data_IF_859560286198
#
_entry.id   IF_859560286198
#
_cell.length_a   1.000
_cell.length_b   1.000
_cell.length_c   1.000
_cell.angle_alpha   90.00
_cell.angle_beta   90.00
_cell.angle_gamma   90.00
#
_symmetry.space_group_name_H-M   'P 1'
#
loop_
_entity.id
_entity.type
_entity.pdbx_description
1 polymer ?
#
# COMPACT_ATOMS: atom_id res chain seq x y z
N UNK A 1 16.24 16.18 9.27
CA UNK A 1 14.67 15.97 8.82
C UNK A 1 13.49 17.07 8.51
N UNK A 2 13.30 17.01 7.59
CA UNK A 2 12.42 17.95 7.44
C UNK A 2 10.97 17.66 7.61
N UNK A 3 10.34 17.74 8.61
CA UNK A 3 8.64 17.41 8.68
C UNK A 3 7.58 18.31 8.46
N UNK A 4 7.31 18.12 7.11
CA UNK A 4 6.46 18.77 6.72
C UNK A 4 4.64 18.11 7.38
N UNK A 5 3.94 19.37 7.04
CA UNK A 5 2.50 18.75 7.80
C UNK A 5 1.12 19.05 6.54
N UNK A 6 1.19 17.86 5.37
CA UNK A 6 0.42 17.92 4.10
C UNK A 6 -0.44 16.76 4.47
N UNK A 7 -1.83 17.28 3.54
CA UNK A 7 -2.64 15.89 3.12
C UNK A 7 -1.90 14.89 2.91
N UNK A 8 -2.01 13.29 2.44
CA UNK A 8 -1.32 12.41 2.17
C UNK A 8 -1.68 12.09 0.76
N UNK A 9 -2.59 12.34 0.57
CA UNK A 9 -3.96 12.32 -1.01
C UNK A 9 -2.87 14.07 -2.15
N UNK A 10 -2.31 15.01 -1.05
CA UNK A 10 -1.64 15.84 -1.45
C UNK A 10 -0.09 15.94 -2.21
N UNK A 11 0.44 14.27 -1.76
CA UNK A 11 2.07 14.30 -1.50
C UNK A 11 2.13 12.96 -2.16
N UNK A 12 1.08 12.06 -2.15
CA UNK A 12 1.41 10.75 -2.95
C UNK A 12 1.91 10.19 -3.94
N UNK A 13 1.56 10.81 -4.72
CA UNK A 13 2.15 10.98 -5.74
C UNK A 13 3.59 11.23 -6.32
N UNK A 14 4.25 12.02 -5.34
CA UNK A 14 5.61 12.53 -5.29
C UNK A 14 6.60 11.64 -4.63
N UNK A 15 5.92 10.49 -4.62
CA UNK A 15 7.39 9.40 -3.53
C UNK A 15 7.28 8.10 -4.32
N UNK A 16 8.64 7.17 -4.86
CA UNK A 16 8.48 6.17 -5.23
C UNK A 16 9.25 5.25 -4.66
N UNK A 17 9.01 5.13 -3.04
CA UNK A 17 9.07 3.90 -2.10
C UNK A 17 7.96 4.67 -0.91
N UNK A 18 7.29 3.43 0.02
CA UNK A 18 6.09 3.47 1.19
C UNK A 18 7.10 2.19 2.02
N UNK A 19 7.02 3.09 3.20
CA UNK A 19 7.63 1.94 4.15
C UNK A 19 6.36 2.09 5.28
N UNK A 20 5.52 0.67 5.68
CA UNK A 20 4.37 1.20 6.15
C UNK A 20 4.21 -0.10 7.35
N UNK A 21 4.80 0.81 8.80
CA UNK A 21 4.58 -0.53 9.58
C UNK A 21 3.47 -1.32 10.17
N UNK A 22 2.00 -0.93 9.77
CA UNK A 22 1.21 -1.56 9.95
C UNK A 22 0.01 -1.32 8.92
N UNK A 23 -0.48 -2.39 8.50
CA UNK A 23 -1.41 -2.17 6.86
C UNK A 23 -2.58 -1.34 7.70
N UNK A 24 -3.01 -0.27 7.26
CA UNK A 24 -4.24 0.57 7.49
C UNK A 24 -4.44 0.87 6.28
N UNK A 25 -5.68 2.21 5.84
CA UNK A 25 -5.73 2.56 4.78
C UNK A 25 -4.95 3.27 3.82
N UNK A 26 -3.64 3.82 4.35
CA UNK A 26 -2.60 4.46 4.00
C UNK A 26 -2.13 3.26 3.54
N UNK A 27 -1.90 1.99 3.22
CA UNK A 27 -1.74 1.03 2.60
C UNK A 27 -2.70 0.63 1.36
N UNK A 28 -3.24 1.06 1.13
CA UNK A 28 -4.53 0.90 0.46
C UNK A 28 -4.70 1.99 -0.32
N UNK A 29 -4.31 3.54 -0.53
CA UNK A 29 -3.65 3.91 -1.22
C UNK A 29 -2.31 4.14 -1.60
N UNK A 30 -1.20 3.40 -0.68
CA UNK A 30 -0.11 3.70 -1.48
C UNK A 30 -0.06 2.35 -2.49
N UNK A 31 -0.73 1.49 -2.32
CA UNK A 31 -0.77 0.56 -3.75
C UNK A 31 -1.28 1.00 -4.86
N UNK A 32 -2.56 2.05 -4.62
CA UNK A 32 -3.31 3.08 -6.12
C UNK A 32 -2.07 3.92 -6.49
N UNK A 33 -0.60 4.06 -6.13
CA UNK A 33 0.54 4.55 -6.95
C UNK A 33 1.23 3.82 -7.28
N UNK A 34 2.21 4.13 -8.26
CA UNK A 34 3.22 3.15 -9.06
C UNK A 34 5.15 3.20 -7.83
N UNK A 35 4.29 3.37 -6.76
CA UNK A 35 5.31 3.58 -5.77
C UNK A 35 5.64 1.64 -5.29
N UNK A 36 6.99 1.68 -4.65
CA UNK A 36 7.25 0.13 -4.42
C UNK A 36 6.61 0.81 -2.66
N UNK A 37 6.07 -0.08 -2.44
CA UNK A 37 5.65 -0.48 -0.75
C UNK A 37 5.84 -1.87 -0.38
N UNK A 38 6.83 -1.19 1.14
CA UNK A 38 6.97 -2.40 2.02
C UNK A 38 6.34 -2.45 3.23
N UNK A 39 5.53 -3.50 3.73
CA UNK A 39 4.60 -3.41 4.49
C UNK A 39 4.87 -4.53 5.79
N UNK A 40 5.25 -3.71 6.78
CA UNK A 40 5.37 -5.35 7.76
C UNK A 40 3.51 -5.61 8.50
N UNK A 41 3.41 -6.90 8.42
CA UNK A 41 2.19 -8.00 8.22
C UNK A 41 2.72 -8.64 9.87
N UNK A 42 3.38 -8.51 10.53
CA UNK A 42 3.54 -9.33 11.50
C UNK A 42 3.27 -9.42 12.85
N UNK A 43 2.31 -8.09 12.79
CA UNK A 43 1.61 -7.92 14.31
C UNK A 43 0.46 -9.13 14.49
N UNK A 44 0.58 -9.41 15.63
CA UNK A 44 -0.70 -10.50 15.89
C UNK A 44 -2.25 -9.88 15.66
N UNK A 45 -2.13 -8.80 16.07
CA UNK A 45 -3.62 -8.38 16.18
C UNK A 45 -4.64 -7.70 15.07
N UNK A 46 -3.59 -7.72 13.94
CA UNK A 46 -3.91 -6.80 12.70
C UNK A 46 -3.04 -7.59 11.74
N UNK A 47 -3.32 -8.94 11.73
CA UNK A 47 -2.50 -9.32 10.59
C UNK A 47 -4.09 -9.68 9.70
N UNK A 48 -3.46 -9.50 8.36
CA UNK A 48 -4.27 -9.70 6.87
C UNK A 48 -4.87 -11.32 7.03
N UNK A 49 -6.06 -11.70 6.38
CA UNK A 49 -6.52 -12.96 6.48
C UNK A 49 -5.56 -13.24 5.15
N UNK A 50 -5.60 -15.03 5.01
CA UNK A 50 -4.55 -15.36 4.21
C UNK A 50 -4.71 -15.04 2.24
N UNK A 51 -6.11 -14.94 2.28
CA UNK A 51 -6.86 -14.68 0.68
C UNK A 51 -5.71 -12.85 0.53
N UNK A 52 -6.12 -12.40 1.73
CA UNK A 52 -5.47 -10.73 1.64
C UNK A 52 -3.92 -11.13 1.30
N UNK A 53 -3.18 -11.55 2.48
CA UNK A 53 -1.98 -12.31 2.01
C UNK A 53 -1.46 -12.11 0.66
N UNK A 54 -2.17 -13.29 0.19
CA UNK A 54 -1.81 -13.70 -1.16
C UNK A 54 -1.71 -12.58 -2.40
N UNK A 55 -2.69 -11.78 -2.26
CA UNK A 55 -2.95 -10.76 -3.47
C UNK A 55 -2.02 -9.46 -2.79
N UNK A 56 -1.83 -9.48 -1.62
CA UNK A 56 -1.13 -8.75 -1.05
C UNK A 56 0.74 -8.58 -1.32
N UNK A 57 0.74 -9.77 -1.42
CA UNK A 57 2.77 -10.64 -1.68
C UNK A 57 2.47 -10.12 -3.40
N UNK A 58 1.75 -10.10 -4.09
CA UNK A 58 1.68 -9.68 -5.56
C UNK A 58 2.35 -8.12 -6.03
N UNK A 59 1.50 -7.72 -5.10
CA UNK A 59 1.78 -5.78 -4.89
C UNK A 59 2.64 -5.07 -4.43
N UNK A 60 3.65 -6.04 -3.49
CA UNK A 60 4.36 -5.13 -2.29
C UNK A 60 4.91 -6.10 -1.31
N UNK A 61 6.40 -5.42 -0.76
CA UNK A 61 6.97 -6.36 -0.12
C UNK A 61 6.74 -6.50 1.39
N UNK A 62 5.83 -7.46 1.39
CA UNK A 62 4.99 -8.23 2.64
C UNK A 62 5.83 -8.71 3.69
N UNK A 63 6.39 -8.43 4.76
CA UNK A 63 7.16 -8.69 5.74
C UNK A 63 6.16 -9.32 7.17
N UNK A 64 6.89 -10.49 7.68
CA UNK A 64 6.00 -10.64 8.45
C UNK A 64 6.89 -10.46 9.81
N UNK A 65 8.44 -11.10 9.68
CA UNK A 65 9.44 -10.87 11.01
C UNK A 65 9.69 -9.08 11.23
N UNK A 66 10.21 -8.53 12.13
CA UNK A 66 10.65 -7.17 11.98
C UNK A 66 12.18 -7.47 11.80
N UNK A 67 13.15 -8.40 12.20
CA UNK A 67 14.50 -8.57 11.51
C UNK A 67 14.69 -8.37 9.53
N UNK A 68 13.49 -8.77 9.40
CA UNK A 68 13.29 -9.23 7.48
C UNK A 68 12.98 -8.10 7.60
N UNK A 69 12.35 -7.30 8.04
CA UNK A 69 11.28 -5.61 7.45
C UNK A 69 12.35 -4.92 7.71
N UNK A 70 13.46 -4.45 8.67
CA UNK A 70 14.33 -3.52 8.75
C UNK A 70 15.86 -4.24 7.81
N UNK A 71 15.73 -5.53 7.67
CA UNK A 71 16.92 -5.92 6.46
C UNK A 71 16.20 -5.40 5.36
N UNK A 72 15.30 -5.47 4.83
CA UNK A 72 14.17 -5.21 3.25
C UNK A 72 14.36 -3.70 3.62
N UNK A 73 14.37 -2.60 3.96
CA UNK A 73 14.06 -1.38 4.03
C UNK A 73 15.97 -1.12 3.48
N UNK A 74 16.76 -1.86 4.39
CA UNK A 74 18.10 -1.12 3.87
C UNK A 74 18.32 -1.34 2.79
N UNK A 75 18.14 -2.67 2.48
CA UNK A 75 18.44 -3.57 0.84
C UNK A 75 17.86 -2.73 -0.63
N UNK A 76 16.69 -2.25 -0.18
CA UNK A 76 15.58 -1.17 -1.15
C UNK A 76 16.33 -0.05 -0.91
N UNK A 77 17.00 0.59 0.35
CA UNK A 77 17.93 1.91 0.49
C UNK A 77 18.73 1.93 0.01
N UNK A 78 19.40 1.00 -0.21
CA UNK A 78 21.32 1.23 -0.74
C UNK A 78 21.25 0.60 -2.15
N UNK A 79 20.46 -0.35 -2.51
CA UNK A 79 20.68 -1.13 -3.81
C UNK A 79 19.68 -0.70 -4.74
N UNK A 80 18.78 -0.04 -4.49
CA UNK A 80 17.59 0.83 -4.67
C UNK A 80 16.62 0.06 -6.01
N UNK A 81 16.57 -1.00 -5.68
CA UNK A 81 16.05 -2.40 -6.23
C UNK A 81 14.25 -2.43 -6.17
N UNK A 82 13.85 -2.50 -7.40
CA UNK A 82 12.38 -2.62 -7.12
C UNK A 82 12.14 -4.02 -7.64
N UNK A 83 11.46 -4.77 -6.32
CA UNK A 83 10.77 -6.14 -6.24
C UNK A 83 9.93 -6.43 -6.64
N UNK A 84 8.61 -5.59 -6.58
CA UNK A 84 7.37 -5.61 -6.82
C UNK A 84 6.82 -5.16 -7.83
N UNK A 85 5.78 -6.20 -8.68
CA UNK A 85 5.15 -5.77 -9.33
C UNK A 85 4.19 -4.47 -9.24
N UNK A 86 4.33 -3.29 -9.63
CA UNK A 86 3.66 -2.04 -9.41
C UNK A 86 2.83 -1.69 -9.97
N UNK A 87 2.34 -2.47 -11.25
CA UNK A 87 1.39 -2.60 -11.99
C UNK A 87 -0.03 -3.85 -11.54
N UNK A 88 0.49 -4.87 -10.40
CA UNK A 88 -1.30 -5.37 -9.75
C UNK A 88 -1.38 -4.81 -9.35
N UNK A 89 -2.93 -4.73 -9.65
CA UNK A 89 -3.91 -4.14 -9.04
C UNK A 89 -5.08 -5.38 -8.27
N UNK A 90 -4.35 -6.66 -8.26
CA UNK A 90 -5.26 -7.60 -7.83
C UNK A 90 -5.97 -7.24 -6.39
N UNK A 91 -5.15 -7.02 -5.16
CA UNK A 91 -5.18 -6.22 -4.01
C UNK A 91 -5.92 -5.00 -4.00
N UNK A 92 -6.27 -4.34 -4.99
CA UNK A 92 -6.65 -3.19 -5.25
C UNK A 92 -8.10 -3.59 -5.43
N UNK A 93 -8.56 -4.35 -6.22
CA UNK A 93 -9.32 -4.72 -6.82
C UNK A 93 -10.48 -5.73 -5.75
N UNK A 94 -10.14 -6.46 -4.95
CA UNK A 94 -10.45 -7.04 -4.07
C UNK A 94 -10.90 -6.09 -2.79
N UNK A 95 -10.04 -5.03 -2.31
CA UNK A 95 -9.46 -4.76 -0.74
C UNK A 95 -9.62 -2.77 -0.99
N UNK A 96 -9.58 -2.51 -2.55
CA UNK A 96 -9.17 -0.52 -2.37
C UNK A 96 -9.81 -0.33 -3.14
N UNK A 97 -10.72 -1.02 -4.12
CA UNK A 97 -12.29 -0.17 -4.76
C UNK A 97 -13.24 -0.83 -4.81
N UNK A 98 -14.35 -0.27 -4.89
CA UNK A 98 -15.60 -0.16 -5.18
C UNK A 98 -16.07 -0.16 -6.41
N UNK A 99 -16.04 -0.76 -7.37
CA UNK A 99 -16.00 -1.21 -9.04
C UNK A 99 -15.47 -0.29 -10.17
N UNK A 100 -13.95 -0.29 -9.80
CA UNK A 100 -13.05 0.35 -10.32
C UNK A 100 -13.04 1.56 -11.63
N UNK A 101 -14.78 1.99 -11.45
CA UNK A 101 -14.72 3.14 -12.60
C UNK A 101 -14.54 4.49 -12.83
N UNK A 102 -13.64 4.63 -11.72
CA UNK A 102 -13.78 6.14 -11.05
C UNK A 102 -15.10 6.86 -11.00
N UNK A 103 -16.05 6.56 -10.76
CA UNK A 103 -17.26 7.32 -10.45
C UNK A 103 -17.82 6.82 -9.21
N UNK A 104 -17.06 7.11 -8.38
CA UNK A 104 -17.43 6.83 -6.75
C UNK A 104 -18.19 8.00 -6.26
N UNK A 105 -17.96 9.62 -7.08
CA UNK A 105 -18.57 10.76 -7.16
C UNK A 105 -20.01 10.69 -7.04
N UNK A 106 -20.53 10.34 -8.65
CA UNK A 106 -21.51 10.18 -9.46
C UNK A 106 -22.32 9.33 -8.17
N UNK A 107 -22.28 7.80 -8.33
CA UNK A 107 -23.15 7.22 -7.40
C UNK A 107 -23.29 7.53 -6.29
N UNK A 108 -22.28 8.15 -4.91
CA UNK A 108 -22.85 9.21 -4.14
C UNK A 108 -23.98 9.95 -4.31
N UNK A 109 -23.64 10.85 -5.32
CA UNK A 109 -24.90 11.79 -5.48
C UNK A 109 -26.41 12.04 -6.38
N UNK A 110 -26.27 10.58 -7.02
CA UNK A 110 -27.47 9.20 -7.17
C UNK A 110 -28.41 8.92 -6.06
N UNK A 111 -27.78 8.96 -4.78
CA UNK A 111 -28.23 7.96 -3.53
C UNK A 111 -28.50 9.00 -2.41
N UNK A 112 -28.43 10.38 -2.74
CA UNK A 112 -28.79 11.73 -2.42
C UNK A 112 -30.19 12.06 -3.01
N UNK A 113 -30.31 11.92 -3.87
CA UNK A 113 -31.74 12.44 -4.73
C UNK A 113 -32.78 11.52 -3.95
#
# INVERSE_FOLDING_TARGET
MKIESRPLSAVIDEFDLFIIHWPSTTLVQACATRAEVIVYTGNKYHAPTTEAMELLEQRTIAVKRKEDFENKIKEVLEKGIIISDVENTAFLEQYGIYRNDGKSLERMTREIE
#
